data_IF_026811191350
#
_entry.id   IF_026811191350
#
_cell.length_a   1.000
_cell.length_b   1.000
_cell.length_c   1.000
_cell.angle_alpha   90.00
_cell.angle_beta   90.00
_cell.angle_gamma   90.00
#
_symmetry.space_group_name_H-M   'P 1'
#
loop_
_entity.id
_entity.type
_entity.pdbx_description
1 polymer ?
#
# COMPACT_ATOMS: atom_id res chain seq x y z
N UNK A 1 35.34 -47.36 -19.54
CA UNK A 1 35.04 -45.85 -20.76
C UNK A 1 33.61 -45.00 -20.11
N UNK A 2 33.04 -44.94 -19.33
CA UNK A 2 31.96 -44.39 -18.86
C UNK A 2 32.08 -43.11 -17.29
N UNK A 3 32.66 -42.18 -17.61
CA UNK A 3 32.67 -40.88 -16.54
C UNK A 3 32.35 -39.75 -17.79
N UNK A 4 31.96 -39.63 -18.47
CA UNK A 4 31.92 -38.07 -19.03
C UNK A 4 30.31 -37.68 -18.87
N UNK A 5 29.60 -38.33 -18.33
CA UNK A 5 27.90 -38.06 -18.53
C UNK A 5 27.55 -37.46 -16.99
N UNK A 6 28.12 -37.42 -16.37
CA UNK A 6 27.96 -36.77 -14.57
C UNK A 6 28.84 -35.54 -14.48
N UNK A 7 29.59 -35.15 -15.67
CA UNK A 7 30.53 -33.64 -15.48
C UNK A 7 29.89 -32.52 -16.08
N UNK A 8 28.77 -32.34 -16.70
CA UNK A 8 28.24 -31.75 -17.64
C UNK A 8 26.72 -31.80 -16.92
N UNK A 9 25.95 -32.12 -16.04
CA UNK A 9 24.74 -32.49 -15.13
C UNK A 9 24.59 -31.56 -13.73
N UNK A 10 25.91 -31.51 -13.29
CA UNK A 10 25.89 -30.80 -12.12
C UNK A 10 26.51 -29.42 -12.76
N UNK A 11 27.10 -28.52 -12.86
CA UNK A 11 26.68 -27.37 -13.22
C UNK A 11 25.25 -26.56 -13.87
N UNK A 12 24.47 -27.55 -14.48
CA UNK A 12 23.42 -27.08 -15.01
C UNK A 12 22.29 -27.33 -13.60
N UNK A 13 22.38 -28.20 -13.05
CA UNK A 13 21.52 -28.75 -12.29
C UNK A 13 21.56 -27.40 -11.01
N UNK A 14 23.19 -26.76 -10.18
CA UNK A 14 23.41 -25.64 -9.52
C UNK A 14 22.98 -24.81 -9.99
N UNK A 15 23.41 -24.28 -11.40
CA UNK A 15 22.77 -23.14 -12.32
C UNK A 15 20.63 -23.18 -12.16
N UNK A 16 20.49 -23.75 -12.26
CA UNK A 16 19.38 -24.21 -12.05
C UNK A 16 18.56 -23.88 -10.56
N UNK A 17 19.26 -24.54 -9.83
CA UNK A 17 18.86 -24.30 -8.68
C UNK A 17 18.94 -22.50 -7.99
N UNK A 18 20.87 -22.26 -8.39
CA UNK A 18 20.45 -20.49 -8.25
C UNK A 18 19.75 -19.79 -9.40
N UNK A 19 19.18 -19.93 -10.19
CA UNK A 19 18.21 -19.08 -10.74
C UNK A 19 16.47 -19.49 -10.39
N UNK A 20 16.53 -20.69 -9.28
CA UNK A 20 15.29 -20.64 -8.71
C UNK A 20 15.16 -19.95 -7.55
N UNK A 21 16.29 -19.90 -6.77
CA UNK A 21 16.22 -19.23 -5.18
C UNK A 21 16.42 -17.64 -5.85
N UNK A 22 17.17 -17.09 -6.93
CA UNK A 22 16.69 -16.01 -7.24
C UNK A 22 15.57 -15.40 -8.03
N UNK A 23 14.80 -16.39 -8.29
CA UNK A 23 13.26 -16.05 -8.65
C UNK A 23 12.39 -16.06 -6.99
N UNK A 24 12.73 -17.12 -6.05
CA UNK A 24 12.01 -16.68 -4.92
C UNK A 24 12.13 -15.76 -4.46
N UNK A 25 13.65 -15.21 -4.22
CA UNK A 25 13.98 -13.69 -3.47
C UNK A 25 12.71 -12.69 -4.47
N UNK A 26 13.41 -12.30 -5.85
CA UNK A 26 12.54 -11.63 -6.49
C UNK A 26 11.27 -11.27 -5.89
N UNK A 27 10.55 -12.80 -6.35
CA UNK A 27 9.11 -13.00 -5.95
C UNK A 27 8.58 -12.18 -4.23
N UNK A 28 9.79 -12.87 -3.28
CA UNK A 28 9.29 -12.35 -2.05
C UNK A 28 9.46 -10.69 -1.98
N UNK A 29 10.37 -10.41 -2.58
CA UNK A 29 10.44 -9.09 -2.46
C UNK A 29 9.83 -7.91 -2.83
N UNK A 30 8.87 -8.62 -4.41
CA UNK A 30 7.89 -8.12 -5.18
C UNK A 30 6.46 -8.38 -4.01
N UNK A 31 6.92 -9.08 -3.23
CA UNK A 31 5.37 -9.10 -2.31
C UNK A 31 5.62 -8.33 -1.26
N UNK A 32 6.36 -8.16 -0.47
CA UNK A 32 6.88 -7.19 0.29
C UNK A 32 6.63 -6.05 0.01
N UNK A 33 7.21 -5.47 -0.87
CA UNK A 33 6.75 -4.19 -1.80
C UNK A 33 5.49 -3.56 -1.90
N UNK A 34 4.39 -4.93 -2.27
CA UNK A 34 3.02 -4.88 -2.69
C UNK A 34 2.56 -4.58 -1.22
N UNK A 35 2.91 -5.25 0.25
CA UNK A 35 1.96 -4.97 1.35
C UNK A 35 2.59 -3.63 1.81
N UNK A 36 3.97 -3.57 1.83
CA UNK A 36 4.39 -2.35 1.77
C UNK A 36 3.36 -0.54 1.25
N UNK A 37 3.35 -1.05 -0.05
CA UNK A 37 2.88 -0.02 -0.62
C UNK A 37 1.02 0.29 -0.11
N UNK A 38 0.54 -0.86 0.08
CA UNK A 38 -0.89 -1.43 0.84
C UNK A 38 -0.75 -0.75 1.96
N UNK A 39 0.01 -1.00 3.18
CA UNK A 39 0.01 -0.45 4.12
C UNK A 39 0.09 1.41 4.46
N UNK A 40 0.96 1.59 3.06
CA UNK A 40 1.35 3.18 3.40
C UNK A 40 0.14 3.45 2.44
N UNK A 41 -0.90 3.30 1.78
CA UNK A 41 -1.99 3.36 1.45
C UNK A 41 -3.04 3.44 3.46
N UNK A 42 -3.53 2.60 3.03
CA UNK A 42 -4.35 2.60 4.43
C UNK A 42 -3.83 3.74 5.38
N UNK A 43 -2.61 3.93 5.67
CA UNK A 43 -1.92 4.71 7.01
C UNK A 43 -2.97 6.01 6.71
N UNK A 44 -2.45 6.34 5.01
CA UNK A 44 -2.74 7.88 4.52
C UNK A 44 -4.34 8.12 4.49
N UNK A 45 -4.97 6.80 4.48
CA UNK A 45 -6.38 7.02 4.33
C UNK A 45 -6.96 7.08 5.61
N UNK A 46 -6.25 6.53 6.99
CA UNK A 46 -6.60 6.94 8.26
C UNK A 46 -6.28 8.06 9.01
N UNK A 47 -5.04 8.98 8.49
CA UNK A 47 -4.61 10.16 8.61
C UNK A 47 -6.03 11.28 8.40
N UNK A 48 -5.88 11.09 6.93
CA UNK A 48 -7.16 11.88 6.24
C UNK A 48 -8.34 12.04 7.37
N UNK A 49 -9.05 10.85 7.24
CA UNK A 49 -10.10 10.38 8.16
C UNK A 49 -10.19 11.06 9.79
N UNK A 50 -8.82 10.88 9.89
CA UNK A 50 -8.59 11.38 11.77
C UNK A 50 -8.57 12.69 11.73
N UNK A 51 -7.78 13.66 10.73
CA UNK A 51 -7.76 14.82 10.15
C UNK A 51 -9.34 15.54 10.58
N UNK A 52 -10.15 15.16 9.07
CA UNK A 52 -11.24 15.59 8.84
C UNK A 52 -11.90 15.28 10.25
N UNK A 53 -11.98 14.03 11.49
CA UNK A 53 -12.83 14.05 12.56
C UNK A 53 -12.45 15.14 13.40
N UNK A 54 -11.41 15.58 12.98
CA UNK A 54 -11.01 16.87 14.46
C UNK A 54 -11.10 18.31 14.14
N UNK A 55 -10.72 18.62 12.68
CA UNK A 55 -11.69 19.82 12.10
C UNK A 55 -13.11 19.85 12.17
N UNK A 56 -13.99 18.74 11.93
CA UNK A 56 -15.47 18.59 12.70
C UNK A 56 -15.53 18.66 14.04
N UNK A 57 -14.60 18.43 14.92
CA UNK A 57 -14.90 18.75 16.44
C UNK A 57 -14.49 20.06 16.80
N UNK A 58 -13.67 20.48 16.08
CA UNK A 58 -13.11 21.72 16.54
C UNK A 58 -13.95 22.98 16.13
N UNK A 59 -14.75 22.40 14.72
CA UNK A 59 -15.82 23.77 14.37
C UNK A 59 -16.77 23.51 15.03
N UNK A 60 -17.24 22.08 15.52
CA UNK A 60 -18.54 22.08 16.93
C UNK A 60 -18.38 22.93 17.50
N UNK A 61 -17.19 22.63 18.55
CA UNK A 61 -16.34 23.57 19.38
C UNK A 61 -16.65 25.17 19.50
N UNK A 62 -15.96 25.08 17.97
CA UNK A 62 -16.33 26.83 18.10
C UNK A 62 -17.59 27.32 17.86
N UNK A 63 -18.67 26.74 17.59
CA UNK A 63 -20.01 26.98 17.49
C UNK A 63 -20.68 27.00 19.02
N UNK A 64 -20.15 25.67 20.00
CA UNK A 64 -20.61 26.18 21.76
C UNK A 64 -19.83 27.27 21.91
N UNK A 65 -19.12 27.56 21.59
CA UNK A 65 -18.15 28.83 22.29
C UNK A 65 -18.41 30.17 21.50
N UNK A 66 -19.70 30.31 20.95
CA UNK A 66 -19.48 31.21 20.07
C UNK A 66 -19.63 32.28 20.90
N UNK A 67 -20.42 32.69 22.01
CA UNK A 67 -20.49 33.56 23.30
C UNK A 67 -19.05 34.28 23.72
N UNK A 68 -17.72 33.18 23.72
CA UNK A 68 -16.81 33.69 23.65
C UNK A 68 -15.56 34.11 22.25
N UNK A 69 -15.50 35.06 22.06
CA UNK A 69 -14.70 35.16 21.14
C UNK A 69 -13.53 34.89 20.77
N UNK A 70 -12.59 34.87 22.10
CA UNK A 70 -11.34 34.36 22.08
C UNK A 70 -11.30 33.00 21.92
N UNK A 71 -12.15 31.88 22.62
CA UNK A 71 -12.38 30.94 22.35
C UNK A 71 -12.39 30.09 21.08
N UNK A 72 -13.74 31.05 20.43
CA UNK A 72 -14.62 30.67 19.19
C UNK A 72 -12.73 30.81 17.87
N UNK A 73 -12.14 32.05 18.21
CA UNK A 73 -10.93 32.45 17.32
C UNK A 73 -10.56 31.38 17.29
N UNK A 74 -9.90 30.77 18.53
CA UNK A 74 -9.15 29.84 18.92
C UNK A 74 -9.23 28.11 18.25
N UNK A 75 -10.64 27.70 18.41
CA UNK A 75 -11.31 26.45 17.84
C UNK A 75 -11.32 26.65 16.07
N UNK A 76 -11.45 27.56 15.91
CA UNK A 76 -11.26 28.18 14.33
C UNK A 76 -9.70 28.34 13.82
N UNK A 77 -9.06 28.28 14.06
CA UNK A 77 -7.73 28.20 14.21
C UNK A 77 -7.71 26.84 14.22
N UNK A 78 -7.75 25.95 14.93
CA UNK A 78 -7.35 24.64 15.17
C UNK A 78 -8.17 23.89 14.23
N UNK A 79 -9.70 24.04 13.83
CA UNK A 79 -10.15 23.40 12.72
C UNK A 79 -9.50 23.68 11.23
N UNK A 80 -8.98 24.88 11.24
CA UNK A 80 -8.26 25.36 9.65
C UNK A 80 -7.16 24.68 9.60
N UNK A 81 -6.32 24.14 10.69
CA UNK A 81 -4.91 23.65 10.95
C UNK A 81 -4.93 21.80 10.62
N UNK A 82 -6.20 21.08 11.32
CA UNK A 82 -6.47 20.27 10.85
C UNK A 82 -7.18 19.57 9.69
N UNK A 83 -7.60 21.01 8.83
CA UNK A 83 -8.40 20.96 7.56
C UNK A 83 -6.98 20.72 6.56
N UNK A 84 -6.32 22.20 6.75
CA UNK A 84 -4.72 21.87 5.91
C UNK A 84 -3.89 20.73 6.43
N UNK A 85 -3.66 20.13 7.02
CA UNK A 85 -3.07 19.06 7.12
C UNK A 85 -3.45 17.75 6.94
N UNK A 86 -5.15 17.81 6.66
CA UNK A 86 -5.76 16.61 5.96
C UNK A 86 -5.27 16.76 3.99
N UNK A 87 -5.24 18.26 3.63
CA UNK A 87 -5.28 18.70 2.78
C UNK A 87 -3.38 18.25 2.14
N UNK A 88 -2.58 18.42 2.92
CA UNK A 88 -1.56 18.20 2.72
C UNK A 88 -1.03 16.45 2.13
N UNK A 89 -1.64 15.78 3.15
CA UNK A 89 -1.43 14.37 3.24
C UNK A 89 -2.40 13.84 2.01
N UNK A 90 -3.53 14.16 1.56
CA UNK A 90 -3.78 14.55 0.45
C UNK A 90 -3.49 14.16 -1.23
N UNK A 91 -2.62 15.42 -1.13
CA UNK A 91 -1.51 16.35 -1.97
C UNK A 91 -0.23 14.92 -2.08
N UNK A 92 0.66 14.99 -0.74
CA UNK A 92 1.28 13.94 -0.84
C UNK A 92 1.25 12.96 -1.27
N UNK A 93 -0.08 12.32 -1.19
CA UNK A 93 -0.67 10.92 -1.71
C UNK A 93 -0.48 10.76 -3.14
N UNK A 94 -1.57 11.52 -3.48
CA UNK A 94 -1.80 12.15 -4.81
C UNK A 94 -0.51 12.07 -5.92
N UNK A 95 0.24 12.82 -5.52
CA UNK A 95 2.00 13.29 -5.58
C UNK A 95 2.81 12.30 -5.78
N UNK A 96 2.59 10.77 -5.10
CA UNK A 96 3.04 9.72 -5.20
C UNK A 96 2.40 8.92 -6.11
N UNK A 97 1.47 9.28 -6.70
CA UNK A 97 -0.05 8.20 -7.78
C UNK A 97 -0.58 7.68 -6.93
N UNK A 98 -0.77 7.59 -5.67
CA UNK A 98 -1.71 7.21 -4.93
C UNK A 98 -3.58 7.27 -5.01
N UNK A 99 -4.02 6.58 -5.16
CA UNK A 99 -5.52 6.52 -5.59
C UNK A 99 -5.78 5.78 -4.52
N UNK A 100 -7.33 5.63 -3.85
CA UNK A 100 -7.87 5.27 -3.52
C UNK A 100 -8.54 3.73 -3.94
N UNK A 101 -8.90 2.55 -4.18
CA UNK A 101 -9.77 2.18 -4.27
C UNK A 101 -11.29 2.42 -3.74
N UNK A 102 -11.72 3.21 -5.15
CA UNK A 102 -13.13 4.10 -4.94
C UNK A 102 -14.00 2.28 -4.27
N UNK A 103 -14.44 2.43 -2.99
CA UNK A 103 -15.09 1.08 -2.67
C UNK A 103 -16.01 0.04 -3.41
N UNK A 104 -15.90 -0.26 -4.31
CA UNK A 104 -16.13 -1.21 -5.16
C UNK A 104 -15.71 -2.06 -6.29
N UNK A 105 -13.92 -1.93 -6.07
CA UNK A 105 -13.16 -3.27 -6.44
C UNK A 105 -13.92 -4.49 -5.24
N UNK A 106 -15.04 -4.91 -6.27
CA UNK A 106 -14.52 -6.48 -6.43
C UNK A 106 -13.64 -7.14 -6.82
N UNK A 107 -12.05 -7.10 -5.66
CA UNK A 107 -11.44 -7.96 -6.17
C UNK A 107 -11.22 -8.98 -7.07
N UNK A 108 -11.18 -9.24 -8.54
CA UNK A 108 -11.67 -10.56 -9.26
C UNK A 108 -10.79 -11.46 -8.08
N UNK A 109 -11.21 -12.53 -7.09
CA UNK A 109 -11.12 -13.02 -6.32
C UNK A 109 -9.86 -13.28 -6.92
N UNK A 110 -8.62 -12.65 -5.47
CA UNK A 110 -7.37 -12.68 -6.64
C UNK A 110 -6.59 -14.10 -6.10
N UNK A 111 -7.05 -15.33 -5.23
CA UNK A 111 -7.07 -16.54 -5.18
C UNK A 111 -7.15 -16.97 -6.79
N UNK A 112 -7.74 -16.16 -7.72
CA UNK A 112 -7.53 -16.38 -9.17
C UNK A 112 -6.48 -15.87 -10.33
N UNK A 113 -5.93 -14.69 -9.28
CA UNK A 113 -4.93 -14.62 -10.35
C UNK A 113 -3.54 -15.38 -9.50
N UNK A 114 -3.51 -15.49 -8.64
CA UNK A 114 -2.38 -16.58 -8.13
C UNK A 114 -2.65 -18.28 -8.83
N UNK A 115 -3.49 -18.23 -9.15
CA UNK A 115 -4.15 -19.46 -9.59
C UNK A 115 -4.13 -19.41 -11.34
N UNK A 116 -4.63 -18.65 -11.72
CA UNK A 116 -4.30 -18.23 -12.90
C UNK A 116 -2.73 -18.14 -13.74
N UNK A 117 -1.60 -17.29 -12.98
CA UNK A 117 -0.62 -17.42 -12.92
C UNK A 117 0.13 -18.91 -12.87
N UNK A 118 -0.24 -19.84 -11.78
CA UNK A 118 0.13 -20.69 -11.74
C UNK A 118 -0.14 -21.92 -13.06
N UNK A 119 -1.96 -21.44 -13.64
CA UNK A 119 -2.26 -22.11 -14.80
C UNK A 119 -1.08 -22.24 -16.03
N UNK A 120 -0.88 -20.57 -16.11
CA UNK A 120 0.28 -19.78 -17.41
C UNK A 120 1.28 -20.60 -17.26
N UNK A 121 1.73 -20.85 -16.18
CA UNK A 121 3.19 -21.41 -15.66
C UNK A 121 3.16 -23.15 -15.60
N UNK A 122 2.51 -23.50 -15.85
CA UNK A 122 2.04 -25.25 -15.86
C UNK A 122 1.70 -25.53 -16.73
N UNK A 123 1.07 -24.43 -17.96
CA UNK A 123 0.85 -25.14 -19.49
C UNK A 123 2.30 -24.76 -20.28
N UNK A 124 3.25 -24.14 -20.00
CA UNK A 124 4.79 -23.95 -20.71
C UNK A 124 5.81 -24.60 -19.79
N UNK A 125 5.42 -25.77 -19.31
CA UNK A 125 6.38 -26.87 -18.87
C UNK A 125 6.00 -27.94 -19.06
#
# INVERSE_FOLDING_TARGET
MLCLGISAALPIAEYVLDSRVQWHRAHADMEGWQEEVEIFAQESHHAIQGFNKMETVWTALAHDHQEDPGKKAYALKKANMYQEMGQDVQDKFAKVGGTWPELELVLPNTSNLSAQIRRLIGMLA
#
